data_IF_633194209318
#
_entry.id   IF_633194209318
#
_cell.length_a   1.000
_cell.length_b   1.000
_cell.length_c   1.000
_cell.angle_alpha   90.00
_cell.angle_beta   90.00
_cell.angle_gamma   90.00
#
_symmetry.space_group_name_H-M   'P 1'
#
loop_
_entity.id
_entity.type
_entity.pdbx_description
1 polymer ?
#
# COMPACT_ATOMS: atom_id res chain seq x y z
N UNK A 1 16.95 -2.50 -93.95
CA UNK A 1 17.48 -2.94 -92.52
C UNK A 1 17.23 -2.55 -91.52
N UNK A 2 16.41 -3.60 -90.49
CA UNK A 2 15.35 -2.88 -89.42
C UNK A 2 16.19 -2.36 -88.08
N UNK A 3 15.30 -1.28 -87.94
CA UNK A 3 15.95 -0.02 -86.88
C UNK A 3 15.74 -0.37 -85.45
N UNK A 4 17.18 -0.04 -84.75
CA UNK A 4 17.14 -0.70 -83.44
C UNK A 4 15.70 -0.37 -82.26
N UNK A 5 15.21 -0.69 -81.62
CA UNK A 5 14.11 -0.85 -80.66
C UNK A 5 14.88 0.11 -79.56
N UNK A 6 13.41 0.79 -78.98
CA UNK A 6 13.82 2.01 -77.69
C UNK A 6 14.34 1.51 -76.50
N UNK A 7 15.21 2.25 -76.25
CA UNK A 7 15.58 1.79 -74.26
C UNK A 7 14.60 1.89 -73.65
N UNK A 8 14.16 0.74 -72.63
CA UNK A 8 13.33 1.65 -71.54
C UNK A 8 13.60 2.61 -70.60
N UNK A 9 12.98 3.46 -70.34
CA UNK A 9 13.66 4.56 -69.23
C UNK A 9 13.76 3.76 -67.94
N UNK A 10 14.45 4.64 -67.29
CA UNK A 10 15.22 4.59 -65.82
C UNK A 10 13.37 4.38 -65.04
N UNK A 11 12.73 3.50 -64.29
CA UNK A 11 12.39 3.54 -63.10
C UNK A 11 12.51 4.46 -61.96
N UNK A 12 11.47 5.27 -61.79
CA UNK A 12 11.75 6.20 -60.65
C UNK A 12 12.37 5.56 -59.26
N UNK A 13 13.19 6.16 -58.64
CA UNK A 13 13.86 5.30 -57.55
C UNK A 13 12.82 5.40 -56.41
N UNK A 14 12.15 4.76 -55.95
CA UNK A 14 11.07 4.43 -54.80
C UNK A 14 11.78 5.19 -52.98
N UNK A 15 11.44 6.58 -53.14
CA UNK A 15 12.53 6.38 -52.13
C UNK A 15 11.87 5.76 -50.74
N UNK A 16 13.19 5.24 -50.15
CA UNK A 16 13.31 4.57 -48.18
C UNK A 16 11.91 5.20 -48.16
N UNK A 17 11.04 4.93 -46.39
CA UNK A 17 10.36 5.53 -45.75
C UNK A 17 11.27 6.08 -44.74
N UNK A 18 11.51 7.23 -44.52
CA UNK A 18 12.25 7.91 -43.76
C UNK A 18 12.21 7.43 -41.95
N UNK A 19 12.99 6.73 -41.67
CA UNK A 19 12.91 6.35 -40.13
C UNK A 19 12.41 7.36 -39.30
N UNK A 20 11.21 7.46 -38.56
CA UNK A 20 10.33 8.27 -38.21
C UNK A 20 11.19 8.29 -36.88
N UNK A 21 12.47 9.58 -36.62
CA UNK A 21 12.96 10.05 -35.52
C UNK A 21 12.37 10.05 -34.06
N UNK A 22 12.71 9.28 -33.23
CA UNK A 22 12.42 9.49 -31.49
C UNK A 22 11.74 10.52 -31.25
N UNK A 23 9.69 10.79 -31.55
CA UNK A 23 9.28 12.27 -31.40
C UNK A 23 9.50 12.38 -30.17
N UNK A 24 10.29 13.54 -29.84
CA UNK A 24 10.28 14.34 -28.75
C UNK A 24 8.87 14.33 -28.19
N UNK A 25 7.97 14.69 -28.63
CA UNK A 25 6.70 14.72 -27.94
C UNK A 25 6.34 13.20 -27.21
N UNK A 26 6.78 12.05 -28.07
CA UNK A 26 6.79 10.55 -27.58
C UNK A 26 7.22 10.10 -26.31
N UNK A 27 8.85 10.77 -26.63
CA UNK A 27 9.80 10.62 -25.06
C UNK A 27 9.48 11.39 -23.58
N UNK A 28 8.86 12.83 -24.60
CA UNK A 28 8.31 13.66 -22.98
C UNK A 28 7.24 12.69 -22.26
N UNK A 29 6.10 12.36 -23.08
CA UNK A 29 4.98 11.88 -22.95
C UNK A 29 5.39 10.29 -22.28
N UNK A 30 6.11 9.80 -22.81
CA UNK A 30 6.82 8.08 -21.82
C UNK A 30 7.30 8.67 -20.35
N UNK A 31 8.01 10.01 -20.35
CA UNK A 31 8.84 10.42 -19.60
C UNK A 31 7.51 11.14 -18.21
N UNK A 32 6.53 11.74 -18.55
CA UNK A 32 6.09 11.99 -17.79
C UNK A 32 4.72 10.79 -17.55
N UNK A 33 4.31 10.08 -18.22
CA UNK A 33 3.76 8.50 -18.10
C UNK A 33 4.63 7.87 -16.86
N UNK A 34 6.16 7.80 -17.08
CA UNK A 34 7.00 7.30 -16.78
C UNK A 34 6.90 7.78 -14.83
N UNK A 35 7.09 8.59 -14.63
CA UNK A 35 7.10 9.43 -13.26
C UNK A 35 5.72 9.58 -12.71
N UNK A 36 4.76 9.44 -13.66
CA UNK A 36 3.37 9.33 -12.82
C UNK A 36 3.14 7.84 -12.25
N UNK A 37 3.83 6.84 -13.34
CA UNK A 37 3.56 5.42 -12.56
C UNK A 37 4.38 5.23 -11.36
N UNK A 38 5.43 5.90 -11.38
CA UNK A 38 6.70 5.63 -10.22
C UNK A 38 6.11 6.26 -8.93
N UNK A 39 5.42 7.60 -9.36
CA UNK A 39 4.61 8.14 -8.34
C UNK A 39 3.84 7.42 -7.65
N UNK A 40 2.52 6.99 -8.13
CA UNK A 40 1.79 5.90 -8.15
C UNK A 40 2.59 4.79 -7.44
N UNK A 41 3.06 3.62 -7.72
CA UNK A 41 3.47 2.87 -7.60
C UNK A 41 4.08 2.84 -5.69
N UNK A 42 4.93 4.14 -5.38
CA UNK A 42 5.53 4.47 -4.35
C UNK A 42 4.24 4.72 -3.73
N UNK A 43 3.38 5.38 -3.95
CA UNK A 43 2.24 6.20 -3.40
C UNK A 43 1.28 4.82 -2.26
N UNK A 44 1.38 3.70 -3.46
CA UNK A 44 0.48 2.58 -3.08
C UNK A 44 1.34 1.76 -2.01
N UNK A 45 2.78 1.46 -2.22
CA UNK A 45 3.51 1.28 -1.66
C UNK A 45 4.07 1.34 -0.23
N UNK A 46 3.49 3.13 -0.22
CA UNK A 46 3.85 3.67 1.04
C UNK A 46 2.29 3.51 1.91
N UNK A 47 1.42 3.14 1.35
CA UNK A 47 0.31 2.85 1.66
C UNK A 47 -0.53 1.30 1.99
N UNK A 48 0.98 0.80 2.13
CA UNK A 48 0.54 -0.64 2.16
C UNK A 48 0.48 -0.96 3.94
N UNK A 49 -0.34 -0.65 4.63
CA UNK A 49 -0.68 -0.47 5.96
C UNK A 49 -1.26 -1.35 6.41
N UNK A 50 -1.67 -2.48 6.88
CA UNK A 50 -1.79 -3.87 6.99
C UNK A 50 -3.14 -3.06 8.84
N UNK A 51 -3.00 -2.59 9.06
CA UNK A 51 -3.68 -1.47 9.90
C UNK A 51 -4.19 -0.55 9.53
N UNK A 52 -5.38 0.23 9.20
CA UNK A 52 -5.80 1.69 8.89
C UNK A 52 -4.88 2.73 9.69
N UNK A 53 -4.55 3.79 8.56
CA UNK A 53 -3.76 5.16 9.51
C UNK A 53 -4.71 5.89 9.90
N UNK A 54 -4.71 6.29 11.58
CA UNK A 54 -5.43 6.83 12.60
C UNK A 54 -6.51 6.09 13.20
N UNK A 55 -6.05 4.75 13.26
CA UNK A 55 -6.61 4.01 14.26
C UNK A 55 -5.98 3.87 15.51
N UNK A 56 -7.34 4.16 16.52
CA UNK A 56 -6.72 4.35 17.90
C UNK A 56 -7.67 3.35 18.56
N UNK A 57 -7.12 2.57 19.75
CA UNK A 57 -7.60 1.51 20.73
C UNK A 57 -7.60 2.14 22.11
N UNK A 58 -8.38 2.85 23.20
CA UNK A 58 -8.68 3.45 24.31
C UNK A 58 -7.26 4.39 24.41
N UNK A 59 -7.20 5.55 23.28
CA UNK A 59 -6.15 6.08 22.86
C UNK A 59 -4.69 5.81 22.67
N UNK A 60 -4.26 4.19 22.33
CA UNK A 60 -3.18 4.35 21.95
C UNK A 60 -3.11 4.19 20.47
N UNK A 61 -2.39 4.93 19.64
CA UNK A 61 -2.25 5.16 18.20
C UNK A 61 -1.71 3.30 17.47
N UNK A 62 -2.27 2.56 16.57
CA UNK A 62 -1.88 1.14 16.55
C UNK A 62 -1.95 1.54 15.20
N UNK A 63 -2.05 2.71 14.38
CA UNK A 63 -2.35 2.76 12.80
C UNK A 63 -1.29 2.83 11.84
N UNK A 64 -1.03 2.64 10.96
CA UNK A 64 -0.01 3.18 9.74
C UNK A 64 0.87 2.33 9.49
N UNK A 65 1.17 1.26 10.06
CA UNK A 65 2.34 -0.17 10.19
C UNK A 65 1.21 -1.59 10.00
N UNK A 66 2.28 -2.29 10.10
CA UNK A 66 1.77 -3.89 10.39
C UNK A 66 1.27 -4.32 11.71
N UNK A 67 0.54 -5.57 11.21
CA UNK A 67 -0.42 -5.95 12.42
C UNK A 67 0.61 -6.49 13.56
N UNK A 68 1.89 -6.55 13.46
CA UNK A 68 2.38 -7.25 14.27
C UNK A 68 3.09 -6.16 15.25
N UNK A 69 3.18 -4.81 14.77
CA UNK A 69 3.64 -3.65 15.00
C UNK A 69 3.01 -3.08 16.03
N UNK A 70 1.61 -3.30 15.35
CA UNK A 70 0.45 -2.60 16.12
C UNK A 70 -0.15 -3.50 17.34
N UNK A 71 0.03 -4.57 17.85
CA UNK A 71 0.09 -5.75 18.86
C UNK A 71 0.89 -5.67 19.77
N UNK A 72 2.20 -4.99 19.15
CA UNK A 72 3.21 -5.08 19.99
C UNK A 72 2.95 -3.71 20.69
N UNK A 73 2.52 -2.48 19.82
CA UNK A 73 2.22 -1.63 20.44
C UNK A 73 1.40 -1.25 21.67
N UNK A 74 -0.09 -2.33 21.83
CA UNK A 74 -1.03 -2.31 21.91
C UNK A 74 -1.07 -3.30 23.64
N UNK A 75 -0.31 -4.29 23.30
CA UNK A 75 -0.09 -4.60 24.41
C UNK A 75 1.63 -3.88 25.50
N UNK A 76 2.25 -3.27 24.54
CA UNK A 76 3.08 -2.44 25.66
C UNK A 76 2.28 -1.19 26.53
N UNK A 77 1.32 -0.78 25.99
CA UNK A 77 0.16 0.27 26.25
C UNK A 77 -0.84 -0.26 27.29
N UNK A 78 -1.24 -1.52 26.68
CA UNK A 78 -2.74 -1.59 27.83
C UNK A 78 -2.20 -2.75 28.47
N UNK A 79 -1.28 -4.29 28.07
CA UNK A 79 -0.86 -5.31 28.87
C UNK A 79 -1.20 -5.20 30.49
N UNK A 80 -0.67 -4.22 30.70
CA UNK A 80 -0.22 -3.72 32.13
C UNK A 80 -1.96 -3.71 32.99
N UNK A 81 -2.58 -2.81 31.80
CA UNK A 81 -3.62 -2.36 32.54
C UNK A 81 -4.93 -3.35 32.01
N UNK A 82 -4.90 -4.17 31.50
CA UNK A 82 -5.78 -5.08 31.63
C UNK A 82 -5.34 -6.13 32.35
N UNK A 83 -4.05 -6.54 33.28
CA UNK A 83 -4.13 -7.88 34.30
C UNK A 83 -4.29 -6.99 35.75
N UNK A 84 -4.79 -5.38 35.47
CA UNK A 84 -5.25 -4.94 36.98
C UNK A 84 -6.02 -5.01 37.62
N UNK A 85 -6.46 -5.71 38.93
CA UNK A 85 -7.50 -5.75 38.89
C UNK A 85 -8.60 -5.04 38.89
N UNK A 86 -10.11 -5.55 39.13
CA UNK A 86 -11.30 -5.09 38.71
C UNK A 86 -12.02 -5.09 39.66
N UNK A 87 -12.89 -3.86 39.77
CA UNK A 87 -13.80 -4.17 41.07
C UNK A 87 -15.17 -3.88 40.96
N UNK A 88 -15.32 -5.10 41.77
CA UNK A 88 -17.29 -5.96 41.45
C UNK A 88 -17.79 -5.31 42.70
N UNK A 89 -19.27 -5.14 42.20
CA UNK A 89 -20.53 -4.68 43.13
C UNK A 89 -20.83 -6.19 43.47
N UNK A 90 -21.15 -6.59 44.94
CA UNK A 90 -21.95 -7.64 44.61
C UNK A 90 -22.41 -7.49 46.43
N UNK A 91 -23.85 -6.97 46.22
CA UNK A 91 -25.28 -6.80 47.57
C UNK A 91 -24.31 -5.47 48.01
N UNK A 92 -24.08 -4.45 47.03
CA UNK A 92 -23.30 -3.50 48.03
C UNK A 92 -22.44 -3.08 48.54
N UNK A 93 -21.69 -4.70 48.50
CA UNK A 93 -19.78 -4.76 49.03
C UNK A 93 -19.22 -4.45 47.46
N UNK A 94 -17.97 -4.19 47.98
CA UNK A 94 -16.93 -3.58 46.72
C UNK A 94 -15.81 -5.08 46.67
N UNK A 95 -15.25 -5.53 46.10
CA UNK A 95 -14.47 -6.55 45.86
C UNK A 95 -13.76 -6.51 44.45
N UNK A 96 -12.07 -6.50 45.07
CA UNK A 96 -10.98 -6.80 43.72
C UNK A 96 -11.23 -7.77 43.45
N UNK A 97 -11.25 -8.32 42.11
CA UNK A 97 -11.08 -9.24 41.36
C UNK A 97 -9.96 -9.36 40.30
N UNK A 98 -8.66 -10.11 40.40
CA UNK A 98 -8.13 -10.96 39.82
C UNK A 98 -8.83 -11.03 38.25
N UNK A 99 -8.22 -10.34 36.67
CA UNK A 99 -9.06 -10.66 35.56
C UNK A 99 -8.95 -11.92 35.38
N UNK A 100 -7.45 -12.26 35.98
CA UNK A 100 -7.16 -13.74 34.90
C UNK A 100 -8.10 -14.90 35.45
N UNK A 101 -8.26 -14.69 36.99
CA UNK A 101 -9.42 -15.43 37.91
C UNK A 101 -10.75 -15.33 37.54
N UNK A 102 -11.03 -14.88 36.61
CA UNK A 102 -12.08 -14.29 36.03
C UNK A 102 -12.06 -14.83 34.90
N UNK A 103 -10.85 -15.20 33.84
CA UNK A 103 -10.75 -15.75 32.69
C UNK A 103 -10.44 -15.18 31.38
N UNK A 104 -10.69 -13.67 32.07
CA UNK A 104 -10.13 -12.26 31.55
C UNK A 104 -9.16 -12.27 31.18
N UNK A 105 -8.60 -11.70 29.72
CA UNK A 105 -7.43 -11.54 29.25
C UNK A 105 -7.69 -10.58 27.83
N UNK A 106 -6.52 -9.45 27.70
CA UNK A 106 -6.49 -8.73 26.31
C UNK A 106 -6.16 -9.39 25.21
N UNK A 107 -7.08 -9.42 24.11
CA UNK A 107 -6.87 -10.14 23.05
C UNK A 107 -6.08 -8.96 22.29
N UNK A 108 -4.75 -8.37 22.15
CA UNK A 108 -4.44 -7.88 21.24
C UNK A 108 -3.97 -8.07 19.78
N UNK A 109 -3.97 -9.50 19.47
CA UNK A 109 -4.40 -9.97 17.89
C UNK A 109 -5.59 -9.55 17.48
N UNK A 110 -6.50 -10.14 17.90
CA UNK A 110 -7.86 -10.52 17.56
C UNK A 110 -8.43 -8.73 17.20
N UNK A 111 -8.11 -7.76 18.70
CA UNK A 111 -8.42 -6.32 18.88
C UNK A 111 -7.57 -5.68 16.99
N UNK A 112 -6.19 -6.05 17.13
CA UNK A 112 -5.46 -5.20 15.97
C UNK A 112 -6.14 -5.80 14.44
N UNK A 113 -6.71 -7.10 14.37
CA UNK A 113 -7.50 -7.72 13.23
C UNK A 113 -8.79 -7.21 13.62
N UNK A 114 -9.47 -6.65 13.74
CA UNK A 114 -10.72 -6.04 13.92
C UNK A 114 -10.70 -4.48 13.72
N UNK A 115 -9.81 -4.20 13.60
CA UNK A 115 -9.46 -2.48 13.43
C UNK A 115 -9.41 -1.80 12.17
#
# INVERSE_FOLDING_TARGET
APAPAPRPAPAPDRAAPAKKGRSKLVLAAVGVFGLAGLAYGAGLLLNHSDVPKGTTVLGVDIGGGTKEEAVNKLDAALGKRAGAPIRLGIDGKKVALAPDRAGLALDSVETVRAA
#
